data_IF_353452563170
#
_entry.id   IF_353452563170
#
_cell.length_a   1.000
_cell.length_b   1.000
_cell.length_c   1.000
_cell.angle_alpha   90.00
_cell.angle_beta   90.00
_cell.angle_gamma   90.00
#
_symmetry.space_group_name_H-M   'P 1'
#
loop_
_entity.id
_entity.type
_entity.pdbx_description
1 polymer ?
#
# COMPACT_ATOMS: atom_id res chain seq x y z
N UNK A 1 -8.21 -54.02 -31.36
CA UNK A 1 -7.01 -53.77 -31.07
C UNK A 1 -7.30 -52.91 -30.25
N UNK A 2 -6.80 -53.34 -28.79
CA UNK A 2 -6.14 -53.23 -27.84
C UNK A 2 -4.92 -51.91 -27.56
N UNK A 3 -5.26 -50.71 -28.03
CA UNK A 3 -3.53 -49.79 -27.88
C UNK A 3 -3.36 -49.82 -26.42
N UNK A 4 -1.91 -50.42 -26.26
CA UNK A 4 -1.24 -50.82 -24.86
C UNK A 4 -1.10 -49.14 -24.14
N UNK A 5 -1.79 -48.15 -23.84
CA UNK A 5 -1.52 -47.27 -23.40
C UNK A 5 -0.53 -47.21 -22.16
N UNK A 6 -0.21 -48.00 -21.93
CA UNK A 6 0.89 -48.17 -20.87
C UNK A 6 2.12 -47.65 -20.57
N UNK A 7 2.49 -47.84 -22.12
CA UNK A 7 4.32 -47.81 -21.99
C UNK A 7 4.26 -46.55 -22.46
N UNK A 8 3.68 -45.35 -22.81
CA UNK A 8 4.27 -43.90 -23.23
C UNK A 8 3.79 -43.12 -22.20
N UNK A 9 3.46 -43.70 -20.85
CA UNK A 9 3.06 -42.17 -19.72
C UNK A 9 4.84 -42.57 -18.87
N UNK A 10 5.80 -43.37 -19.30
CA UNK A 10 6.89 -43.24 -18.58
C UNK A 10 7.87 -42.48 -18.90
N UNK A 11 8.43 -42.01 -19.70
CA UNK A 11 9.24 -41.00 -20.28
C UNK A 11 9.05 -39.34 -20.40
N UNK A 12 7.94 -38.96 -19.80
CA UNK A 12 7.67 -37.57 -20.13
C UNK A 12 8.24 -37.29 -18.49
N UNK A 13 8.80 -37.51 -17.79
CA UNK A 13 9.19 -37.53 -16.53
C UNK A 13 10.72 -36.48 -16.88
N UNK A 14 11.36 -37.24 -17.70
CA UNK A 14 12.74 -36.27 -17.72
C UNK A 14 12.84 -35.34 -18.61
N UNK A 15 11.82 -35.11 -19.59
CA UNK A 15 11.72 -33.75 -20.60
C UNK A 15 12.07 -32.60 -20.08
N UNK A 16 13.17 -31.33 -19.99
CA UNK A 16 13.60 -30.45 -19.52
C UNK A 16 12.10 -29.64 -19.97
N UNK A 17 12.36 -28.64 -19.04
CA UNK A 17 11.25 -27.68 -18.63
C UNK A 17 11.23 -26.54 -19.87
N UNK A 18 12.05 -26.24 -20.66
CA UNK A 18 11.84 -25.26 -21.60
C UNK A 18 11.67 -26.34 -23.73
N UNK A 19 11.60 -27.67 -23.32
CA UNK A 19 10.62 -28.42 -24.33
C UNK A 19 9.40 -28.13 -23.77
N UNK A 20 9.18 -28.54 -22.70
CA UNK A 20 7.41 -28.05 -22.15
C UNK A 20 6.92 -27.81 -22.41
N UNK A 21 7.57 -25.86 -22.22
CA UNK A 21 7.22 -24.47 -22.39
C UNK A 21 7.05 -24.48 -23.87
N UNK A 22 7.93 -24.90 -24.76
CA UNK A 22 7.93 -24.91 -26.65
C UNK A 22 6.46 -25.82 -26.81
N UNK A 23 6.09 -26.85 -26.42
CA UNK A 23 5.32 -27.73 -26.69
C UNK A 23 4.12 -27.07 -26.46
N UNK A 24 3.71 -26.64 -25.42
CA UNK A 24 2.71 -25.47 -24.54
C UNK A 24 2.47 -24.52 -25.50
N UNK A 25 2.86 -23.55 -25.92
CA UNK A 25 3.11 -23.24 -26.82
C UNK A 25 3.16 -23.36 -28.65
N UNK A 26 3.85 -24.70 -28.92
CA UNK A 26 3.44 -24.57 -30.13
C UNK A 26 1.79 -25.33 -30.59
N UNK A 27 1.26 -25.91 -29.22
CA UNK A 27 0.01 -26.08 -29.16
C UNK A 27 -1.21 -25.14 -29.46
N UNK A 28 -0.89 -24.45 -28.54
CA UNK A 28 -1.29 -22.78 -28.34
C UNK A 28 -1.45 -22.06 -29.64
N UNK A 29 -0.39 -21.73 -30.46
CA UNK A 29 0.08 -21.24 -31.78
C UNK A 29 -1.06 -21.92 -32.71
N UNK A 30 -0.76 -23.43 -32.83
CA UNK A 30 -1.60 -24.39 -34.29
C UNK A 30 -2.98 -24.05 -33.47
N UNK A 31 -3.31 -24.27 -32.09
CA UNK A 31 -4.68 -23.85 -31.93
C UNK A 31 -5.61 -23.07 -32.30
N UNK A 32 -5.00 -21.60 -31.93
CA UNK A 32 -5.40 -20.38 -32.40
C UNK A 32 -5.24 -20.22 -33.92
N UNK A 33 -4.31 -19.93 -34.56
CA UNK A 33 -4.30 -20.22 -36.14
C UNK A 33 -5.18 -20.92 -36.84
N UNK A 34 -5.21 -22.41 -36.39
CA UNK A 34 -6.21 -23.37 -36.85
C UNK A 34 -8.03 -22.70 -36.63
N UNK A 35 -7.78 -22.60 -35.40
CA UNK A 35 -9.55 -21.90 -35.26
C UNK A 35 -9.54 -20.84 -35.63
N UNK A 36 -9.05 -19.71 -36.19
CA UNK A 36 -8.73 -18.44 -36.66
C UNK A 36 -8.99 -19.31 -38.54
N UNK A 37 -8.14 -20.12 -38.95
CA UNK A 37 -8.64 -20.59 -40.16
C UNK A 37 -9.36 -21.07 -40.25
N UNK A 38 -9.99 -21.71 -39.60
CA UNK A 38 -11.48 -22.72 -39.75
C UNK A 38 -12.76 -21.63 -39.74
N UNK A 39 -12.75 -20.87 -38.90
CA UNK A 39 -13.65 -19.73 -38.74
C UNK A 39 -13.41 -18.77 -39.84
N UNK A 40 -12.56 -18.50 -40.58
CA UNK A 40 -12.54 -18.19 -41.85
C UNK A 40 -13.12 -18.54 -42.99
N UNK A 41 -13.33 -20.29 -42.90
CA UNK A 41 -13.77 -20.43 -43.93
C UNK A 41 -15.88 -20.83 -44.38
N UNK A 42 -15.89 -20.24 -42.77
CA UNK A 42 -17.18 -20.32 -42.98
C UNK A 42 -18.11 -19.22 -43.43
N UNK A 43 -18.80 -19.28 -44.52
CA UNK A 43 -19.07 -18.26 -45.15
C UNK A 43 -20.79 -17.13 -44.77
N UNK A 44 -20.63 -17.67 -43.89
CA UNK A 44 -21.55 -16.42 -42.46
C UNK A 44 -21.96 -15.46 -42.17
N UNK A 45 -20.21 -15.14 -42.26
CA UNK A 45 -19.99 -13.48 -41.84
C UNK A 45 -19.13 -12.61 -41.91
N UNK A 46 -19.52 -12.03 -43.35
CA UNK A 46 -18.68 -11.43 -44.16
C UNK A 46 -18.68 -9.74 -43.41
N UNK A 47 -19.57 -9.29 -42.70
CA UNK A 47 -18.89 -8.14 -41.53
C UNK A 47 -17.90 -8.21 -40.40
N UNK A 48 -17.85 -9.61 -40.05
CA UNK A 48 -16.72 -9.96 -38.81
C UNK A 48 -16.05 -10.81 -39.19
N UNK A 49 -15.50 -11.26 -40.24
CA UNK A 49 -15.02 -12.49 -40.73
C UNK A 49 -13.33 -12.02 -40.21
N UNK A 50 -13.14 -10.94 -40.94
CA UNK A 50 -11.62 -10.14 -41.19
C UNK A 50 -11.33 -9.57 -39.22
N UNK A 51 -12.20 -9.29 -38.46
CA UNK A 51 -11.96 -9.07 -37.15
C UNK A 51 -11.63 -10.21 -36.32
N UNK A 52 -12.41 -11.32 -36.47
CA UNK A 52 -12.41 -12.38 -35.83
C UNK A 52 -11.15 -12.98 -35.97
N UNK A 53 -10.68 -13.00 -37.51
CA UNK A 53 -9.49 -13.58 -38.11
C UNK A 53 -8.13 -12.87 -37.24
N UNK A 54 -8.50 -11.41 -37.37
CA UNK A 54 -6.96 -10.39 -36.68
C UNK A 54 -7.65 -11.21 -34.84
N UNK A 55 -8.44 -11.38 -34.08
CA UNK A 55 -8.85 -11.61 -32.81
C UNK A 55 -7.94 -12.80 -32.59
N UNK A 56 -8.18 -13.85 -33.40
CA UNK A 56 -7.26 -15.27 -33.01
C UNK A 56 -6.47 -15.25 -33.29
N UNK A 57 -5.63 -13.96 -34.28
CA UNK A 57 -4.05 -13.77 -34.30
C UNK A 57 -3.08 -13.08 -33.18
N UNK A 58 -4.27 -12.48 -32.45
CA UNK A 58 -3.55 -11.91 -31.20
C UNK A 58 -4.02 -12.42 -30.13
N UNK A 59 -4.87 -13.28 -29.91
CA UNK A 59 -4.67 -14.63 -29.26
C UNK A 59 -3.30 -15.58 -28.97
N UNK A 60 -2.95 -15.82 -30.72
CA UNK A 60 -1.47 -16.69 -30.85
C UNK A 60 -0.26 -15.55 -30.65
N UNK A 61 -0.66 -14.68 -31.10
CA UNK A 61 0.74 -13.57 -30.52
C UNK A 61 0.98 -13.40 -28.37
N UNK A 62 -0.52 -13.22 -28.40
CA UNK A 62 -0.26 -12.97 -26.86
C UNK A 62 -0.24 -14.40 -25.85
N UNK A 63 -0.20 -15.63 -25.99
CA UNK A 63 -0.13 -17.00 -26.40
C UNK A 63 1.79 -16.87 -26.36
N UNK A 64 2.25 -16.70 -27.43
CA UNK A 64 3.42 -16.58 -27.65
C UNK A 64 4.06 -15.37 -26.11
N UNK A 65 3.79 -14.38 -25.99
CA UNK A 65 3.85 -13.86 -24.72
C UNK A 65 3.90 -14.34 -23.62
N UNK A 66 2.53 -15.01 -23.49
CA UNK A 66 2.39 -15.44 -21.86
C UNK A 66 3.51 -16.56 -21.84
N UNK A 67 3.81 -17.78 -22.95
CA UNK A 67 4.62 -18.55 -22.67
C UNK A 67 6.24 -18.45 -22.93
N UNK A 68 6.49 -17.27 -23.03
CA UNK A 68 7.93 -16.89 -22.69
C UNK A 68 7.70 -16.97 -21.49
N UNK A 69 7.07 -16.82 -20.50
CA UNK A 69 6.68 -16.66 -18.96
C UNK A 69 7.46 -17.64 -18.15
N UNK A 70 8.64 -18.02 -17.62
CA UNK A 70 9.04 -19.51 -17.41
C UNK A 70 8.64 -19.77 -15.82
N UNK A 71 7.86 -18.78 -14.81
CA UNK A 71 7.41 -19.67 -14.04
C UNK A 71 6.09 -19.35 -13.54
N UNK A 72 5.32 -21.16 -13.35
CA UNK A 72 4.13 -21.29 -13.00
C UNK A 72 3.05 -20.47 -11.95
N UNK A 73 4.28 -20.20 -10.86
CA UNK A 73 3.55 -19.30 -9.94
C UNK A 73 3.43 -18.08 -10.13
N UNK A 74 4.32 -17.28 -10.57
CA UNK A 74 4.13 -16.26 -11.34
C UNK A 74 2.90 -16.06 -12.55
N UNK A 75 3.00 -16.82 -13.21
CA UNK A 75 2.18 -17.42 -14.64
C UNK A 75 0.69 -16.50 -13.97
N UNK A 76 0.53 -17.02 -13.22
CA UNK A 76 -0.87 -16.93 -12.13
C UNK A 76 -1.19 -15.33 -12.05
N UNK A 77 0.07 -14.74 -11.24
CA UNK A 77 -0.04 -13.41 -10.95
C UNK A 77 -0.17 -12.64 -11.93
N UNK A 78 0.97 -13.22 -12.73
CA UNK A 78 0.89 -12.25 -14.25
C UNK A 78 0.47 -12.78 -15.58
N UNK A 79 -0.55 -13.81 -15.41
CA UNK A 79 -1.57 -13.84 -16.37
C UNK A 79 -3.22 -12.97 -15.75
N UNK A 80 -3.14 -12.55 -14.10
CA UNK A 80 -4.29 -11.75 -13.69
C UNK A 80 -3.56 -9.89 -14.12
N UNK A 81 -2.27 -10.02 -14.05
CA UNK A 81 -2.05 -8.54 -14.41
C UNK A 81 -1.81 -8.52 -15.47
N UNK A 82 -1.35 -9.00 -16.59
CA UNK A 82 -2.36 -8.87 -17.81
C UNK A 82 -3.85 -8.63 -18.31
N UNK A 83 -4.42 -9.58 -17.60
CA UNK A 83 -5.92 -9.48 -18.14
C UNK A 83 -6.62 -8.36 -17.60
N UNK A 84 -5.90 -8.11 -16.45
CA UNK A 84 -5.80 -6.46 -15.52
C UNK A 84 -5.84 -5.63 -16.40
N UNK A 85 -4.71 -5.38 -17.13
CA UNK A 85 -4.33 -4.67 -17.97
C UNK A 85 -4.60 -4.69 -19.51
N UNK A 86 -5.16 -5.24 -19.50
CA UNK A 86 -6.18 -5.59 -20.63
C UNK A 86 -7.27 -5.13 -21.29
N UNK A 87 -7.99 -5.08 -19.98
CA UNK A 87 -9.88 -5.10 -19.21
C UNK A 87 -9.48 -3.24 -19.15
N UNK A 88 -8.69 -2.86 -18.55
CA UNK A 88 -8.41 -1.55 -18.16
C UNK A 88 -8.38 -0.51 -19.19
N UNK A 89 -6.94 -0.98 -19.85
CA UNK A 89 -6.62 -0.21 -21.54
C UNK A 89 -7.64 -0.47 -22.28
N UNK A 90 -8.16 -1.47 -22.51
CA UNK A 90 -9.55 -1.58 -23.36
C UNK A 90 -10.59 -0.81 -23.43
N UNK A 91 -11.20 -0.88 -21.97
CA UNK A 91 -12.14 0.08 -21.36
C UNK A 91 -11.71 1.15 -21.30
N UNK A 92 -11.05 1.81 -20.95
CA UNK A 92 -9.79 3.34 -21.11
C UNK A 92 -10.08 3.61 -22.35
N UNK A 93 -9.49 2.78 -23.81
CA UNK A 93 -9.75 3.13 -24.83
C UNK A 93 -10.78 3.46 -25.90
N UNK A 94 -11.91 2.46 -24.84
CA UNK A 94 -13.06 2.68 -25.26
C UNK A 94 -14.09 4.22 -25.08
N UNK A 95 -13.77 4.57 -23.82
CA UNK A 95 -14.29 5.62 -22.85
C UNK A 95 -13.53 6.59 -23.87
N UNK A 96 -12.17 6.42 -24.10
CA UNK A 96 -11.55 7.97 -25.10
C UNK A 96 -12.32 7.86 -26.02
N UNK A 97 -12.58 6.62 -27.01
CA UNK A 97 -13.15 6.57 -28.38
C UNK A 97 -14.90 7.06 -28.12
N UNK A 98 -15.42 6.55 -27.09
CA UNK A 98 -16.79 6.96 -27.48
C UNK A 98 -17.15 8.86 -26.56
N UNK A 99 -16.09 9.04 -26.02
CA UNK A 99 -16.35 10.35 -25.70
C UNK A 99 -15.46 11.54 -26.39
N UNK A 100 -14.76 10.87 -26.54
CA UNK A 100 -13.57 11.70 -27.57
C UNK A 100 -14.36 12.19 -28.98
N UNK A 101 -14.99 11.32 -29.75
CA UNK A 101 -15.78 11.45 -30.63
C UNK A 101 -16.75 12.31 -30.61
N UNK A 102 -17.34 12.04 -29.24
CA UNK A 102 -18.94 12.84 -28.82
C UNK A 102 -18.70 14.41 -28.66
N UNK A 103 -17.85 14.41 -28.27
CA UNK A 103 -16.89 15.99 -27.89
C UNK A 103 -16.26 16.74 -28.80
N UNK A 104 -15.79 16.30 -29.67
CA UNK A 104 -14.87 17.19 -30.67
C UNK A 104 -15.41 17.06 -31.83
N UNK A 105 -14.88 18.56 -32.33
CA UNK A 105 -15.58 19.11 -34.04
C UNK A 105 -14.53 17.82 -35.15
N UNK A 106 -15.74 17.59 -36.26
CA UNK A 106 -14.71 17.03 -37.02
C UNK A 106 -13.77 17.05 -37.50
N UNK A 107 -12.68 16.07 -37.27
CA UNK A 107 -11.29 16.60 -37.99
C UNK A 107 -9.95 17.22 -36.89
N UNK A 108 -10.49 17.26 -35.57
CA UNK A 108 -9.08 16.86 -34.76
C UNK A 108 -9.34 16.00 -34.34
N UNK A 109 -10.32 14.63 -34.33
CA UNK A 109 -9.71 13.25 -33.55
C UNK A 109 -8.93 12.67 -33.87
N UNK A 110 -8.12 12.45 -34.69
CA UNK A 110 -6.56 12.14 -34.87
C UNK A 110 -5.74 12.70 -33.92
N UNK A 111 -5.43 14.05 -33.77
CA UNK A 111 -4.95 14.66 -33.25
C UNK A 111 -4.94 14.38 -31.39
N UNK A 112 -6.29 14.47 -31.04
CA UNK A 112 -6.95 13.90 -29.48
C UNK A 112 -6.24 12.44 -29.21
N UNK A 113 -6.49 12.08 -30.40
CA UNK A 113 -6.36 10.19 -29.57
C UNK A 113 -4.67 10.23 -29.55
N UNK A 114 -3.81 10.77 -30.34
CA UNK A 114 -2.52 10.92 -30.33
C UNK A 114 -1.81 11.76 -28.83
N UNK A 115 -2.64 12.84 -28.38
CA UNK A 115 -2.39 13.65 -27.49
C UNK A 115 -3.19 12.45 -26.34
N UNK A 116 -3.95 11.79 -26.25
CA UNK A 116 -4.30 11.00 -25.29
C UNK A 116 -3.27 9.32 -25.02
N UNK A 117 -3.33 9.30 -26.16
CA UNK A 117 -1.70 7.86 -26.32
C UNK A 117 -0.70 8.63 -25.65
N UNK A 118 -0.07 9.93 -25.71
CA UNK A 118 0.86 10.14 -25.13
C UNK A 118 0.54 10.07 -23.21
N UNK A 119 -0.44 10.97 -23.06
CA UNK A 119 -0.53 10.71 -21.92
C UNK A 119 -0.65 9.27 -21.55
N UNK A 120 -1.68 8.81 -21.79
CA UNK A 120 -1.67 7.26 -20.95
C UNK A 120 -0.38 6.42 -21.36
N UNK A 121 0.42 6.74 -22.24
CA UNK A 121 1.99 6.06 -22.16
C UNK A 121 2.37 6.87 -20.91
N UNK A 122 2.51 8.24 -20.93
CA UNK A 122 3.46 8.83 -19.48
C UNK A 122 3.13 8.03 -18.04
N UNK A 123 1.97 7.92 -18.03
CA UNK A 123 0.67 7.68 -17.07
C UNK A 123 1.54 6.16 -16.92
N UNK A 124 1.53 5.31 -17.65
CA UNK A 124 1.92 3.88 -17.34
C UNK A 124 3.40 3.80 -17.32
N UNK A 125 4.46 4.60 -17.71
CA UNK A 125 5.73 4.09 -17.31
C UNK A 125 5.55 4.92 -15.71
N UNK A 126 4.87 6.17 -15.71
CA UNK A 126 5.06 6.67 -13.92
C UNK A 126 4.51 5.57 -13.09
N UNK A 127 3.42 5.35 -13.15
CA UNK A 127 2.91 4.04 -12.63
C UNK A 127 3.66 2.46 -12.59
N UNK A 128 4.36 2.03 -13.69
CA UNK A 128 5.65 1.42 -13.63
C UNK A 128 6.22 1.15 -12.94
N UNK A 129 6.74 2.67 -12.81
CA UNK A 129 8.03 3.03 -12.17
C UNK A 129 7.61 2.35 -10.41
N UNK A 130 6.23 2.99 -9.98
CA UNK A 130 5.82 2.99 -8.51
C UNK A 130 5.15 1.65 -8.07
N UNK A 131 4.54 0.90 -9.02
CA UNK A 131 4.37 -0.50 -8.42
C UNK A 131 5.22 -1.33 -8.86
N UNK A 132 6.08 -1.12 -9.87
CA UNK A 132 6.92 -2.34 -10.04
C UNK A 132 6.08 -3.40 -10.77
N UNK A 133 5.58 -2.76 -11.78
CA UNK A 133 4.37 -3.44 -12.56
C UNK A 133 4.63 -3.74 -13.61
N UNK A 134 6.10 -3.96 -14.20
CA UNK A 134 6.65 -4.12 -15.79
C UNK A 134 5.46 -4.23 -16.86
N UNK A 135 4.99 -5.36 -16.63
CA UNK A 135 4.45 -6.73 -17.75
C UNK A 135 3.21 -5.60 -17.58
N UNK A 136 2.15 -5.83 -16.73
CA UNK A 136 0.79 -5.36 -16.98
C UNK A 136 0.56 -3.68 -17.55
N UNK A 137 1.51 -2.77 -16.94
CA UNK A 137 1.96 -1.73 -17.68
C UNK A 137 1.93 -1.52 -19.31
N UNK A 138 2.53 -2.97 -20.06
CA UNK A 138 3.36 -2.40 -20.98
C UNK A 138 2.20 -2.74 -21.68
N UNK A 139 1.49 -4.06 -21.02
CA UNK A 139 0.24 -4.66 -22.15
C UNK A 139 -1.24 -3.52 -21.76
N UNK A 140 -1.25 -2.58 -20.82
CA UNK A 140 -2.02 -1.59 -20.64
C UNK A 140 -2.03 -0.54 -21.82
N UNK A 141 -0.74 -0.38 -22.14
CA UNK A 141 -0.35 0.64 -22.95
C UNK A 141 -0.95 0.16 -24.68
N UNK A 142 -0.55 -1.07 -24.93
CA UNK A 142 -0.79 -1.82 -26.31
C UNK A 142 -2.00 -1.91 -26.35
N UNK A 143 -3.08 -2.88 -25.45
CA UNK A 143 -3.95 -2.86 -25.77
C UNK A 143 -5.17 -1.50 -26.14
N UNK A 144 -4.67 -0.11 -25.07
CA UNK A 144 -5.00 0.98 -25.37
C UNK A 144 -5.01 1.55 -26.92
N UNK A 145 -3.59 1.24 -26.96
CA UNK A 145 -3.31 1.56 -28.49
C UNK A 145 -4.38 0.46 -29.97
N UNK A 146 -4.23 -0.87 -29.03
CA UNK A 146 -5.00 -1.06 -30.19
C UNK A 146 -6.44 -1.15 -30.12
N UNK A 147 -7.34 -0.78 -29.07
CA UNK A 147 -8.45 -0.43 -29.04
C UNK A 147 -8.80 0.79 -29.99
N UNK A 148 -7.87 2.03 -29.21
CA UNK A 148 -7.95 3.21 -29.42
C UNK A 148 -7.61 3.67 -31.32
N UNK A 149 -6.83 3.30 -32.10
CA UNK A 149 -6.32 2.97 -33.36
C UNK A 149 -7.19 1.69 -34.13
N UNK A 150 -7.70 0.81 -33.30
CA UNK A 150 -8.28 -0.66 -34.49
C UNK A 150 -9.68 -0.07 -34.78
N UNK A 151 -10.52 0.49 -34.43
CA UNK A 151 -11.64 1.21 -34.26
C UNK A 151 -11.61 1.95 -35.80
N UNK A 152 -11.62 1.46 -36.81
CA UNK A 152 -11.42 1.78 -38.11
C UNK A 152 -12.74 2.66 -38.88
N UNK A 153 -12.48 3.94 -38.62
CA UNK A 153 -13.55 5.27 -38.46
C UNK A 153 -14.63 5.66 -39.65
N UNK A 154 -15.48 4.34 -39.79
CA UNK A 154 -16.39 4.53 -40.66
C UNK A 154 -17.79 3.41 -40.45
N UNK A 155 -17.40 2.89 -38.97
CA UNK A 155 -18.87 2.41 -38.58
C UNK A 155 -19.12 2.31 -37.09
N UNK A 156 -19.72 3.62 -36.44
CA UNK A 156 -19.57 3.60 -35.21
C UNK A 156 -20.10 2.95 -34.56
N UNK A 157 -20.77 1.65 -35.41
CA UNK A 157 -22.14 1.13 -34.50
C UNK A 157 -20.78 -0.15 -34.16
N UNK A 158 -20.13 -0.44 -34.73
CA UNK A 158 -19.36 -2.01 -34.85
C UNK A 158 -17.89 -1.15 -33.92
N UNK A 159 -17.37 -0.30 -33.22
CA UNK A 159 -16.27 0.31 -32.31
C UNK A 159 -16.14 -0.25 -31.08
N UNK A 160 -17.13 -0.71 -30.80
CA UNK A 160 -17.68 -1.74 -29.28
C UNK A 160 -17.58 -3.11 -29.55
N UNK A 161 -18.06 -3.39 -30.59
CA UNK A 161 -17.86 -4.88 -30.79
C UNK A 161 -16.97 -5.06 -30.78
N UNK A 162 -15.74 -4.62 -31.99
CA UNK A 162 -14.39 -4.44 -32.15
C UNK A 162 -13.54 -4.53 -31.11
N UNK A 163 -14.02 -3.74 -29.68
CA UNK A 163 -13.03 -3.16 -29.00
C UNK A 163 -13.25 -4.95 -27.83
N UNK A 164 -14.59 -4.86 -27.85
CA UNK A 164 -14.63 -6.25 -27.12
C UNK A 164 -14.34 -8.05 -27.76
N UNK A 165 -14.21 -7.64 -29.19
CA UNK A 165 -13.81 -8.91 -29.23
C UNK A 165 -11.98 -9.12 -29.37
N UNK A 166 -11.39 -7.93 -29.59
CA UNK A 166 -10.33 -7.96 -29.36
C UNK A 166 -9.65 -8.03 -27.94
N UNK A 167 -10.50 -7.49 -26.73
CA UNK A 167 -10.15 -7.49 -25.52
C UNK A 167 -10.81 -8.72 -25.32
N UNK A 168 -11.41 -9.50 -25.12
CA UNK A 168 -12.24 -11.00 -25.63
C UNK A 168 -11.21 -12.11 -26.25
N UNK A 169 -10.57 -11.91 -27.40
CA UNK A 169 -9.64 -12.72 -27.63
C UNK A 169 -8.25 -12.71 -26.90
N UNK A 170 -8.16 -11.36 -26.39
CA UNK A 170 -6.89 -11.48 -25.85
C UNK A 170 -7.06 -12.31 -24.04
N UNK A 171 -8.21 -11.92 -23.76
CA UNK A 171 -8.65 -13.07 -22.76
C UNK A 171 -8.81 -14.26 -22.53
N UNK A 172 -9.15 -14.87 -23.74
CA UNK A 172 -9.75 -16.11 -23.81
C UNK A 172 -8.43 -16.39 -24.59
N UNK A 173 -7.64 -15.83 -24.88
CA UNK A 173 -6.18 -16.40 -25.13
C UNK A 173 -5.82 -17.28 -24.38
N UNK A 174 -5.34 -16.11 -22.92
CA UNK A 174 -4.48 -16.21 -21.60
C UNK A 174 -5.49 -17.31 -20.97
N UNK A 175 -6.80 -17.08 -20.78
CA UNK A 175 -7.83 -18.22 -20.24
C UNK A 175 -7.14 -19.92 -20.81
N UNK A 176 -7.25 -20.23 -22.37
CA UNK A 176 -6.66 -21.36 -22.90
C UNK A 176 -5.77 -21.67 -22.47
N UNK A 177 -4.27 -20.72 -22.69
CA UNK A 177 -3.12 -20.85 -22.48
C UNK A 177 -3.13 -21.73 -21.01
N UNK A 178 -3.78 -20.97 -20.07
CA UNK A 178 -3.63 -21.45 -18.62
C UNK A 178 -4.49 -22.51 -18.38
N UNK A 179 -5.20 -22.96 -19.21
CA UNK A 179 -6.78 -24.33 -19.19
C UNK A 179 -5.53 -25.03 -19.90
N UNK A 180 -4.74 -25.09 -20.62
CA UNK A 180 -3.73 -26.18 -21.37
C UNK A 180 -2.78 -26.74 -20.50
N UNK A 181 -1.90 -25.29 -19.91
CA UNK A 181 -1.19 -25.65 -18.97
C UNK A 181 -1.42 -26.46 -17.53
N UNK A 182 -3.06 -26.22 -17.54
CA UNK A 182 -3.61 -27.41 -16.41
C UNK A 182 -3.58 -28.90 -17.14
N UNK A 183 -3.84 -28.67 -18.25
CA UNK A 183 -4.59 -30.41 -18.82
C UNK A 183 -3.12 -30.93 -19.32
N UNK A 184 -2.18 -30.03 -19.98
CA UNK A 184 -0.81 -30.86 -20.08
C UNK A 184 0.11 -31.83 -19.45
N UNK A 185 0.24 -31.06 -18.30
CA UNK A 185 1.16 -31.36 -17.34
C UNK A 185 0.28 -30.95 -15.62
N UNK A 186 -0.47 -31.68 -15.79
CA UNK A 186 -1.33 -31.57 -13.83
C UNK A 186 -0.39 -32.06 -12.91
N UNK A 187 0.69 -32.32 -13.12
CA UNK A 187 1.49 -33.21 -12.10
C UNK A 187 2.64 -32.17 -11.98
N UNK A 188 2.95 -30.94 -13.02
CA UNK A 188 3.97 -30.42 -12.74
C UNK A 188 3.09 -29.10 -12.21
N UNK A 189 2.05 -28.61 -12.47
CA UNK A 189 1.26 -27.64 -11.72
C UNK A 189 1.17 -27.80 -10.47
N UNK A 190 0.61 -29.06 -10.08
CA UNK A 190 0.69 -29.47 -8.88
C UNK A 190 1.85 -29.30 -7.56
N UNK A 191 2.97 -29.74 -8.39
CA UNK A 191 4.48 -29.42 -7.91
C UNK A 191 4.83 -28.42 -7.32
N UNK A 192 4.83 -27.53 -8.55
CA UNK A 192 4.69 -25.50 -8.50
C UNK A 192 3.76 -25.14 -7.45
N UNK A 193 2.81 -25.29 -7.62
CA UNK A 193 1.46 -24.60 -6.45
C UNK A 193 2.21 -25.04 -5.28
N UNK A 194 2.65 -26.08 -4.73
CA UNK A 194 3.41 -26.47 -3.37
C UNK A 194 4.25 -25.54 -3.07
N UNK A 195 4.80 -25.49 -3.94
CA UNK A 195 6.16 -24.62 -4.05
C UNK A 195 5.63 -23.56 -3.56
N UNK A 196 4.88 -22.63 -4.22
CA UNK A 196 4.77 -21.71 -3.91
C UNK A 196 3.75 -21.42 -2.32
N UNK A 197 2.96 -22.42 -2.38
CA UNK A 197 1.93 -22.26 -1.26
C UNK A 197 3.63 -22.27 -0.05
N UNK A 198 4.11 -23.27 0.02
CA UNK A 198 5.30 -22.92 1.04
C UNK A 198 6.03 -21.84 0.64
N UNK A 199 6.08 -21.17 -0.09
CA UNK A 199 6.96 -20.26 0.27
C UNK A 199 5.97 -19.37 0.90
N UNK A 200 4.55 -19.06 0.61
CA UNK A 200 3.97 -18.21 1.07
C UNK A 200 3.22 -18.61 2.36
N UNK A 201 3.15 -20.41 3.00
CA UNK A 201 3.44 -20.55 4.32
C UNK A 201 4.92 -19.50 4.93
N UNK A 202 5.35 -19.82 4.61
CA UNK A 202 6.92 -18.57 4.79
C UNK A 202 6.47 -17.44 5.26
N UNK A 203 6.46 -17.04 4.29
CA UNK A 203 6.50 -14.75 4.61
C UNK A 203 5.02 -15.33 5.46
N UNK A 204 4.10 -16.05 5.28
CA UNK A 204 2.86 -15.71 6.76
C UNK A 204 4.02 -15.75 8.19
N UNK A 205 4.77 -16.62 7.78
CA UNK A 205 5.28 -17.29 9.19
C UNK A 205 6.53 -16.21 9.66
N UNK A 206 6.86 -15.54 8.74
CA UNK A 206 7.93 -14.56 8.98
C UNK A 206 6.83 -13.12 9.58
N UNK A 207 6.02 -13.04 8.93
CA UNK A 207 5.18 -12.17 9.38
C UNK A 207 4.79 -12.19 10.57
N UNK A 208 4.25 -13.24 11.29
CA UNK A 208 3.50 -13.62 12.73
C UNK A 208 5.03 -13.61 13.36
N UNK A 209 6.54 -13.67 13.26
CA UNK A 209 7.00 -13.28 13.98
C UNK A 209 7.36 -11.70 14.05
N UNK A 210 7.59 -11.07 13.10
CA UNK A 210 7.15 -9.82 13.02
C UNK A 210 6.28 -8.96 13.75
N UNK A 211 5.83 -9.76 13.71
CA UNK A 211 4.18 -8.86 14.30
C UNK A 211 4.41 -9.30 15.78
N UNK A 212 4.89 -10.36 16.64
CA UNK A 212 4.97 -10.47 17.41
C UNK A 212 5.93 -9.66 18.04
N UNK A 213 7.46 -10.17 17.64
CA UNK A 213 8.27 -8.83 18.02
C UNK A 213 8.09 -7.37 18.40
N UNK A 214 7.25 -6.92 17.18
CA UNK A 214 6.91 -5.36 17.30
C UNK A 214 6.04 -5.35 18.41
N UNK A 215 5.05 -6.34 18.57
CA UNK A 215 4.18 -6.07 20.16
C UNK A 215 5.63 -6.26 21.47
N UNK A 216 6.32 -7.21 21.54
CA UNK A 216 7.28 -7.20 22.70
C UNK A 216 7.96 -5.76 22.28
N UNK A 217 8.50 -5.47 21.79
CA UNK A 217 9.02 -4.03 21.57
C UNK A 217 8.52 -3.07 22.00
N UNK A 218 6.98 -3.25 21.91
CA UNK A 218 6.10 -1.45 22.04
C UNK A 218 5.51 -1.63 23.57
N UNK A 219 5.65 -3.01 23.68
CA UNK A 219 5.29 -3.40 25.57
C UNK A 219 6.39 -3.42 26.45
N UNK A 220 7.87 -3.03 25.81
CA UNK A 220 9.43 -3.54 26.66
C UNK A 220 9.30 -1.13 26.55
N UNK A 221 9.19 -1.11 25.52
CA UNK A 221 8.78 0.45 25.20
C UNK A 221 8.16 1.35 26.44
N UNK A 222 6.57 0.95 26.50
CA UNK A 222 6.18 1.19 27.56
C UNK A 222 6.42 0.78 29.21
N UNK A 223 6.58 -0.32 28.97
CA UNK A 223 7.35 -0.78 30.61
C UNK A 223 8.44 0.18 30.69
N UNK A 224 9.18 1.04 30.10
CA UNK A 224 10.04 1.66 30.33
C UNK A 224 9.93 3.24 30.39
N UNK A 225 8.98 3.65 29.54
CA UNK A 225 8.29 4.93 29.64
C UNK A 225 7.16 5.18 31.22
N UNK A 226 7.11 3.91 31.74
CA UNK A 226 6.45 3.72 32.97
C UNK A 226 7.73 3.70 34.03
N UNK A 227 8.27 3.14 33.83
CA UNK A 227 9.84 3.67 34.38
C UNK A 227 10.48 4.97 34.90
N UNK A 228 10.41 5.44 34.23
CA UNK A 228 10.89 6.60 33.84
C UNK A 228 10.06 7.78 34.09
N UNK A 229 8.68 7.57 33.70
CA UNK A 229 7.69 8.63 34.37
C UNK A 229 7.58 8.59 36.28
N UNK A 230 7.62 6.58 36.70
CA UNK A 230 7.83 6.76 38.11
C UNK A 230 9.07 7.49 38.53
N UNK A 231 10.45 7.10 38.03
CA UNK A 231 11.79 8.16 39.10
C UNK A 231 11.31 9.27 38.63
N UNK A 232 11.05 10.22 37.61
CA UNK A 232 10.63 11.74 37.77
C UNK A 232 9.47 12.38 38.88
N UNK A 233 8.45 10.99 38.93
CA UNK A 233 7.81 11.81 40.11
C UNK A 233 8.05 11.58 41.38
N UNK A 234 9.06 10.49 41.48
CA UNK A 234 9.54 10.18 42.62
C UNK A 234 10.60 11.92 43.43
N UNK A 235 11.39 11.89 42.22
CA UNK A 235 12.44 12.86 42.15
C UNK A 235 11.72 14.50 42.30
N UNK A 236 10.55 14.49 41.71
CA UNK A 236 9.69 15.35 42.10
C UNK A 236 9.17 15.53 43.56
N UNK A 237 8.65 14.39 43.85
CA UNK A 237 8.28 14.28 45.58
C UNK A 237 9.04 14.65 46.34
N UNK A 238 10.62 14.25 46.18
CA UNK A 238 11.56 14.31 46.93
C UNK A 238 11.96 16.16 46.66
N UNK A 239 12.14 16.52 45.49
CA UNK A 239 12.14 18.13 45.34
C UNK A 239 10.69 18.97 46.43
N UNK A 240 9.76 18.56 46.06
CA UNK A 240 8.66 19.56 46.83
C UNK A 240 9.13 19.09 48.34
N UNK A 241 9.48 18.08 49.12
CA UNK A 241 9.91 17.63 50.25
C UNK A 241 10.97 18.64 51.14
N UNK A 242 11.81 18.66 49.90
CA UNK A 242 13.44 19.59 50.45
C UNK A 242 12.75 21.08 50.12
N UNK A 243 11.77 21.41 49.30
CA UNK A 243 11.40 23.27 49.20
C UNK A 243 10.17 23.04 50.47
N UNK A 244 9.15 22.34 50.89
CA UNK A 244 9.11 22.28 52.07
C UNK A 244 9.44 22.79 53.50
N UNK A 245 10.58 21.88 53.96
CA UNK A 245 11.52 21.75 54.63
C UNK A 245 12.15 23.08 54.98
N UNK A 246 12.74 23.46 53.53
CA UNK A 246 13.68 25.00 53.06
C UNK A 246 12.43 26.28 53.91
N UNK A 247 11.30 26.20 53.46
CA UNK A 247 10.04 26.78 53.49
C UNK A 247 9.64 27.11 55.23
N UNK A 248 9.45 25.75 55.84
CA UNK A 248 9.70 25.62 57.05
C UNK A 248 10.61 26.42 58.29
N UNK A 249 11.79 26.08 57.73
CA UNK A 249 13.12 26.98 58.19
C UNK A 249 13.14 28.19 58.44
N UNK A 250 12.45 28.71 56.73
CA UNK A 250 12.48 30.28 56.94
C UNK A 250 11.28 30.68 57.75
N UNK A 251 10.51 30.60 58.68
CA UNK A 251 9.30 31.01 59.22
C UNK A 251 10.64 31.67 60.50
N UNK A 252 10.05 32.78 60.62
CA UNK A 252 11.17 33.71 61.90
C UNK A 252 10.07 33.49 63.01
N UNK A 253 11.18 32.92 64.16
CA UNK A 253 10.78 32.82 65.57
C UNK A 253 10.06 34.09 66.03
N UNK A 254 9.33 34.98 65.66
CA UNK A 254 8.20 35.99 66.12
C UNK A 254 7.28 35.38 66.67
N UNK A 255 6.63 35.14 68.40
CA UNK A 255 5.85 35.01 68.87
C UNK A 255 5.05 36.68 68.50
N UNK A 256 4.49 36.32 67.97
CA UNK A 256 3.14 37.56 68.04
C UNK A 256 1.94 36.64 68.97
N UNK A 257 1.64 37.07 69.76
CA UNK A 257 0.55 36.07 70.76
C UNK A 257 -1.00 36.55 70.04
N UNK A 258 -1.91 35.78 69.65
CA UNK A 258 -3.07 36.11 68.53
C UNK A 258 -3.84 36.62 69.46
N UNK A 259 -4.80 37.57 69.68
CA UNK A 259 -5.90 37.67 70.57
C UNK A 259 -7.31 36.86 70.38
N UNK A 260 -8.19 36.99 71.58
CA UNK A 260 -8.81 36.16 71.42
C UNK A 260 -10.10 36.19 70.48
N UNK A 261 -10.26 35.99 69.37
CA UNK A 261 -11.55 35.82 68.35
C UNK A 261 -12.85 35.00 68.91
N UNK A 262 -13.88 35.43 69.36
CA UNK A 262 -14.81 34.94 69.42
C UNK A 262 -15.52 33.75 68.52
N UNK A 263 -15.86 32.70 69.36
CA UNK A 263 -16.94 31.49 68.81
C UNK A 263 -17.78 32.50 67.66
N UNK A 264 -18.11 32.06 66.75
CA UNK A 264 -18.83 32.50 65.92
C UNK A 264 -19.65 30.59 64.85
N UNK A 265 -20.41 29.95 65.24
CA UNK A 265 -20.98 28.63 64.78
C UNK A 265 -21.43 29.24 63.57
N UNK A 266 -20.55 28.28 62.17
CA UNK A 266 -21.21 28.17 61.33
C UNK A 266 -21.71 26.90 61.13
N UNK A 267 -22.59 25.96 61.40
CA UNK A 267 -23.26 24.96 60.72
C UNK A 267 -23.19 25.13 59.25
N UNK A 268 -22.01 24.30 58.48
CA UNK A 268 -22.02 23.79 57.40
C UNK A 268 -22.24 22.49 56.95
N UNK A 269 -23.70 22.22 56.41
CA UNK A 269 -24.32 20.63 56.50
C UNK A 269 -22.78 20.03 55.42
N UNK A 270 -22.64 19.15 55.39
CA UNK A 270 -22.23 17.72 55.16
C UNK A 270 -22.93 17.84 53.45
N UNK A 271 -22.51 18.46 52.01
CA UNK A 271 -22.58 17.86 51.21
C UNK A 271 -21.65 17.17 50.38
N UNK A 272 -21.44 15.88 50.49
CA UNK A 272 -20.72 15.03 49.87
C UNK A 272 -21.48 15.28 48.45
N UNK A 273 -20.17 15.77 47.06
CA UNK A 273 -20.01 15.86 46.11
C UNK A 273 -20.51 14.23 45.31
N UNK A 274 -21.90 13.72 45.51
CA UNK A 274 -22.34 12.50 44.77
C UNK A 274 -22.65 12.99 43.02
N UNK A 275 -22.36 12.83 42.32
CA UNK A 275 -22.54 12.45 40.88
C UNK A 275 -21.98 13.80 39.50
N UNK A 276 -20.88 13.39 38.85
CA UNK A 276 -20.53 13.55 38.17
C UNK A 276 -20.23 12.81 37.11
N UNK A 277 -18.98 11.89 37.67
CA UNK A 277 -18.61 10.59 36.70
C UNK A 277 -19.34 9.39 36.06
N UNK A 278 -20.72 9.16 37.10
CA UNK A 278 -21.51 7.96 36.47
C UNK A 278 -22.26 8.17 35.51
N UNK A 279 -21.93 9.33 34.72
CA UNK A 279 -22.84 9.72 33.38
C UNK A 279 -22.06 9.02 31.71
N UNK A 280 -20.46 8.69 31.89
CA UNK A 280 -19.72 8.59 30.86
C UNK A 280 -19.81 6.89 30.15
N UNK A 281 -20.21 5.97 31.41
CA UNK A 281 -20.21 4.49 31.34
C UNK A 281 -21.43 3.63 31.08
N UNK A 282 -22.45 4.30 31.09
CA UNK A 282 -24.18 3.84 31.13
C UNK A 282 -24.43 4.22 29.83
N UNK A 283 -23.92 4.44 28.52
CA UNK A 283 -24.47 4.39 27.69
C UNK A 283 -24.05 3.28 26.28
N UNK A 284 -23.16 2.10 26.74
CA UNK A 284 -23.09 0.92 26.18
C UNK A 284 -23.68 -0.47 26.07
N UNK A 285 -24.68 -0.21 26.96
CA UNK A 285 -25.53 -1.48 27.51
C UNK A 285 -26.70 -1.78 26.72
N UNK A 286 -27.56 -0.63 25.95
CA UNK A 286 -28.48 -0.74 24.50
C UNK A 286 -28.62 -1.54 23.74
N UNK A 287 -27.19 -1.65 23.64
CA UNK A 287 -27.73 -2.70 22.06
C UNK A 287 -27.37 -4.26 22.51
N UNK A 288 -28.21 -4.75 22.90
CA UNK A 288 -28.65 -6.10 22.77
C UNK A 288 -30.27 -6.47 23.23
N UNK A 289 -30.58 -6.86 22.10
CA UNK A 289 -31.82 -7.74 22.25
C UNK A 289 -33.50 -6.80 21.81
N UNK A 290 -33.29 -7.48 20.45
CA UNK A 290 -34.57 -8.02 20.17
C UNK A 290 -34.91 -8.68 18.77
N UNK A 291 -34.90 -9.81 18.60
CA UNK A 291 -34.99 -10.67 17.13
C UNK A 291 -35.61 -12.14 17.75
N UNK A 292 -36.44 -12.39 18.02
CA UNK A 292 -37.60 -13.23 18.82
C UNK A 292 -38.16 -14.12 17.26
N UNK A 293 -37.90 -14.97 16.59
CA UNK A 293 -38.68 -16.36 15.96
C UNK A 293 -38.12 -17.32 15.85
N UNK A 294 -39.01 -18.05 16.35
CA UNK A 294 -38.80 -19.85 15.97
C UNK A 294 -38.56 -20.62 14.69
N UNK A 295 -37.31 -21.26 14.72
CA UNK A 295 -38.03 -22.96 14.80
C UNK A 295 -36.70 -23.63 14.59
N UNK A 296 -36.30 -24.87 15.63
CA UNK A 296 -35.73 -26.09 15.71
C UNK A 296 -34.57 -26.39 14.85
N UNK A 297 -33.18 -26.62 15.72
CA UNK A 297 -32.89 -27.55 15.14
C UNK A 297 -30.78 -27.52 15.18
N UNK A 298 -30.00 -28.03 16.42
CA UNK A 298 -28.87 -28.26 16.77
C UNK A 298 -28.50 -27.41 17.35
N UNK A 299 -27.64 -27.80 18.28
CA UNK A 299 -26.74 -26.37 19.07
C UNK A 299 -25.09 -26.54 18.78
N UNK A 300 -24.30 -25.85 18.06
CA UNK A 300 -23.13 -26.09 17.92
C UNK A 300 -22.45 -25.02 19.38
N UNK A 301 -21.74 -25.66 20.13
CA UNK A 301 -20.91 -24.47 21.49
C UNK A 301 -20.13 -23.18 20.68
N UNK A 302 -20.22 -22.01 21.55
CA UNK A 302 -19.58 -21.18 21.10
C UNK A 302 -18.38 -21.08 21.62
N UNK A 303 -17.36 -20.80 19.97
CA UNK A 303 -16.63 -20.39 20.45
C UNK A 303 -16.55 -19.05 20.01
N UNK A 304 -16.57 -18.42 21.50
CA UNK A 304 -16.38 -16.66 21.80
C UNK A 304 -14.50 -16.57 21.18
N UNK A 305 -14.75 -15.85 20.30
CA UNK A 305 -13.56 -14.88 19.63
C UNK A 305 -13.04 -13.74 20.41
N UNK A 306 -11.96 -13.59 21.56
CA UNK A 306 -11.85 -12.50 22.20
C UNK A 306 -10.61 -11.41 20.90
N UNK A 307 -10.71 -11.51 19.97
CA UNK A 307 -9.78 -10.77 18.87
C UNK A 307 -10.46 -9.80 18.23
N UNK A 308 -11.74 -9.88 18.04
CA UNK A 308 -12.30 -9.25 17.50
C UNK A 308 -12.31 -7.75 18.00
N UNK A 309 -12.62 -7.76 19.87
CA UNK A 309 -12.80 -6.21 20.48
C UNK A 309 -11.30 -6.06 20.66
N UNK A 310 -10.33 -6.37 20.33
CA UNK A 310 -8.89 -6.16 20.80
C UNK A 310 -8.27 -5.07 19.86
N UNK A 311 -8.62 -5.48 18.49
CA UNK A 311 -8.30 -4.45 17.27
C UNK A 311 -8.96 -3.17 17.90
N UNK A 312 -10.38 -2.86 17.74
CA UNK A 312 -10.81 -2.00 17.79
C UNK A 312 -10.61 -0.98 19.50
N UNK A 313 -9.92 -1.90 20.33
CA UNK A 313 -9.39 -1.13 21.83
C UNK A 313 -8.44 -0.79 21.45
N UNK A 314 -7.02 -1.51 20.83
CA UNK A 314 -5.66 -0.83 20.21
C UNK A 314 -6.05 0.09 19.26
N UNK A 315 -7.01 -0.08 18.36
CA UNK A 315 -6.75 1.60 17.70
C UNK A 315 -7.17 2.84 18.09
N UNK A 316 -8.30 2.91 19.19
CA UNK A 316 -8.92 3.74 20.14
C UNK A 316 -7.92 3.87 21.01
N UNK A 317 -6.81 3.66 21.34
CA UNK A 317 -5.69 3.73 22.67
C UNK A 317 -4.68 4.34 21.78
N UNK A 318 -4.41 3.76 20.08
CA UNK A 318 -3.22 4.60 19.74
C UNK A 318 -3.95 5.86 18.99
N UNK A 319 -5.06 6.07 18.80
CA UNK A 319 -5.73 7.42 18.34
C UNK A 319 -5.63 8.26 19.66
N UNK A 320 -5.88 7.86 21.27
CA UNK A 320 -5.56 8.64 22.45
C UNK A 320 -4.50 8.98 22.83
N UNK A 321 -3.41 8.26 22.45
CA UNK A 321 -1.63 8.40 22.70
C UNK A 321 -1.59 9.66 21.71
N UNK A 322 -2.11 9.31 20.53
CA UNK A 322 -1.59 10.66 19.70
C UNK A 322 -2.50 12.23 19.94
N UNK A 323 -3.53 11.97 20.32
CA UNK A 323 -3.93 13.07 20.97
C UNK A 323 -3.80 13.72 22.07
N UNK A 324 -3.16 12.95 23.16
CA UNK A 324 -2.40 13.16 24.39
C UNK A 324 -0.89 13.78 23.81
N UNK A 325 -0.16 13.56 22.37
CA UNK A 325 1.06 14.03 22.03
C UNK A 325 0.88 14.98 21.52
N UNK A 326 -0.10 15.44 21.09
CA UNK A 326 -0.50 16.80 20.26
C UNK A 326 -0.48 17.51 21.47
N UNK A 327 -1.71 17.38 22.00
CA UNK A 327 -1.44 18.47 23.51
C UNK A 327 -0.57 18.61 24.69
N UNK A 328 0.37 17.74 24.26
CA UNK A 328 1.52 18.05 25.38
C UNK A 328 2.63 18.90 23.98
N UNK A 329 2.58 18.75 22.66
CA UNK A 329 2.92 19.90 22.11
C UNK A 329 2.68 20.92 22.16
N UNK A 330 1.49 21.15 22.16
CA UNK A 330 0.21 22.39 22.05
C UNK A 330 0.75 23.46 23.24
N UNK A 331 0.71 22.50 24.68
CA UNK A 331 1.79 22.79 26.07
C UNK A 331 2.40 23.28 25.83
N UNK A 332 3.99 22.55 25.55
CA UNK A 332 5.25 22.98 25.30
C UNK A 332 5.48 24.47 24.08
N UNK A 333 4.72 24.22 23.28
CA UNK A 333 4.82 25.78 22.26
C UNK A 333 3.95 26.74 23.15
N UNK A 334 2.72 26.47 24.04
CA UNK A 334 2.12 27.66 24.83
C UNK A 334 3.52 28.05 25.90
N UNK A 335 4.46 27.17 26.55
CA UNK A 335 5.10 27.32 27.31
C UNK A 335 6.05 28.02 27.14
N UNK A 336 6.74 27.65 26.00
CA UNK A 336 7.44 28.49 25.29
C UNK A 336 7.46 29.84 24.97
N UNK A 337 5.68 30.17 24.20
CA UNK A 337 5.45 31.61 24.37
C UNK A 337 5.08 32.20 25.38
N UNK A 338 4.93 31.73 26.08
CA UNK A 338 5.06 32.82 27.77
C UNK A 338 6.43 33.07 28.17
N UNK A 339 7.16 32.15 28.13
CA UNK A 339 8.74 31.95 28.11
C UNK A 339 8.95 33.19 27.31
N UNK A 340 9.35 33.61 26.38
CA UNK A 340 9.33 34.48 25.14
C UNK A 340 8.59 35.81 25.72
N UNK A 341 7.03 35.75 26.45
CA UNK A 341 6.53 36.81 26.23
C UNK A 341 7.81 37.66 27.96
N UNK A 342 7.59 36.48 28.23
CA UNK A 342 8.32 36.94 29.98
C UNK A 342 9.48 37.45 30.03
N UNK A 343 10.83 37.26 28.89
CA UNK A 343 11.94 37.88 28.48
C UNK A 343 11.98 39.19 27.93
N UNK A 344 10.68 39.41 26.90
CA UNK A 344 10.68 40.97 26.23
C UNK A 344 10.41 41.88 27.14
N UNK A 345 9.48 41.49 28.61
CA UNK A 345 8.92 42.12 29.75
C UNK A 345 10.42 42.83 30.48
N UNK A 346 11.13 41.63 30.29
CA UNK A 346 12.51 42.40 31.09
C UNK A 346 13.59 43.08 30.85
N UNK A 347 13.69 43.66 29.60
CA UNK A 347 14.13 44.18 28.91
C UNK A 347 14.24 45.88 28.86
N UNK A 348 13.14 46.51 29.50
CA UNK A 348 12.55 47.60 29.60
C UNK A 348 13.37 48.61 30.93
N UNK A 349 14.78 48.47 31.32
CA UNK A 349 15.34 49.54 32.49
C UNK A 349 16.50 49.15 31.78
N UNK A 350 17.07 49.98 31.13
CA UNK A 350 18.10 51.01 31.59
C UNK A 350 18.66 51.84 30.39
N UNK A 351 18.68 52.51 30.47
CA UNK A 351 19.66 53.56 29.30
C UNK A 351 20.98 53.58 29.32
N UNK A 352 22.17 53.31 29.04
CA UNK A 352 23.47 54.25 28.95
C UNK A 352 23.45 54.17 28.08
N UNK A 353 23.87 56.14 27.21
CA UNK A 353 24.62 56.91 26.69
C UNK A 353 26.14 56.12 26.88
N UNK A 354 26.45 56.21 25.51
CA UNK A 354 28.20 55.92 25.30
C UNK A 354 28.51 55.40 24.09
N UNK A 355 29.43 56.31 23.55
CA UNK A 355 29.95 55.80 22.03
C UNK A 355 30.75 54.62 21.86
N UNK A 356 31.06 54.74 20.76
CA UNK A 356 32.14 54.39 19.98
C UNK A 356 32.52 52.90 19.45
N UNK A 357 32.15 52.45 18.77
CA UNK A 357 33.17 51.30 17.99
C UNK A 357 32.58 50.44 16.77
N UNK A 358 32.83 50.86 15.73
CA UNK A 358 32.71 50.26 14.45
C UNK A 358 33.49 49.07 14.15
N UNK A 359 32.52 47.76 13.43
CA UNK A 359 32.77 46.66 13.01
C UNK A 359 32.80 45.57 13.91
N UNK A 360 31.85 44.66 13.57
CA UNK A 360 31.66 43.47 13.06
C UNK A 360 30.20 43.11 13.14
N UNK A 361 29.58 43.21 12.04
CA UNK A 361 28.92 42.64 11.19
C UNK A 361 29.37 42.04 9.77
N UNK A 362 29.50 41.18 9.89
CA UNK A 362 29.65 40.31 8.86
C UNK A 362 29.99 38.85 8.76
N UNK A 363 30.03 38.31 9.80
CA UNK A 363 30.37 36.69 10.27
C UNK A 363 28.80 35.79 10.37
N UNK A 364 28.02 36.40 10.85
CA UNK A 364 26.94 35.34 11.40
C UNK A 364 25.82 35.03 10.20
N UNK A 365 25.98 35.97 9.06
CA UNK A 365 25.38 35.53 7.38
C UNK A 365 25.65 34.64 6.84
N UNK A 366 27.13 34.51 7.00
CA UNK A 366 27.80 33.60 6.06
C UNK A 366 27.93 32.12 6.44
N UNK A 367 27.25 31.92 7.80
CA UNK A 367 26.97 30.25 8.29
C UNK A 367 25.61 30.00 8.19
N UNK A 368 25.01 30.53 7.55
CA UNK A 368 23.89 30.36 6.71
C UNK A 368 23.33 29.68 5.41
N UNK A 369 24.37 29.99 4.65
CA UNK A 369 24.62 29.83 3.03
C UNK A 369 25.17 28.51 3.03
N UNK A 370 25.78 27.90 3.74
CA UNK A 370 26.52 26.57 3.33
C UNK A 370 26.03 25.29 3.63
N UNK A 371 25.14 25.37 4.50
CA UNK A 371 23.87 24.06 5.09
C UNK A 371 23.00 23.44 4.26
N UNK A 372 22.60 24.28 2.96
CA UNK A 372 21.76 23.68 2.10
C UNK A 372 22.54 23.07 1.00
N UNK A 373 23.71 22.88 0.44
CA UNK A 373 24.19 22.45 -0.49
C UNK A 373 24.88 21.42 -0.74
N UNK A 374 24.65 20.15 0.68
CA UNK A 374 25.05 18.65 1.08
C UNK A 374 24.34 17.50 0.77
N UNK A 375 22.94 17.96 0.05
CA UNK A 375 21.87 16.62 -0.15
C UNK A 375 21.52 16.41 -1.71
N UNK A 376 22.51 16.47 -2.78
CA UNK A 376 22.66 16.24 -4.12
C UNK A 376 23.84 15.63 -4.50
N UNK A 377 24.51 14.75 -3.75
CA UNK A 377 25.68 13.86 -4.02
C UNK A 377 26.15 12.73 -3.49
N UNK A 378 24.77 11.76 -3.68
CA UNK A 378 24.70 10.58 -3.33
C UNK A 378 24.39 9.36 -4.20
N UNK A 379 23.57 9.46 -5.54
CA UNK A 379 23.34 8.37 -6.46
C UNK A 379 24.39 8.18 -7.24
N UNK A 380 25.27 8.43 -7.67
CA UNK A 380 26.31 7.79 -8.73
C UNK A 380 27.59 7.23 -8.59
N UNK A 381 27.07 6.32 -7.26
CA UNK A 381 28.40 5.55 -6.46
C UNK A 381 27.93 3.95 -6.83
N UNK A 382 26.99 3.62 -6.89
CA UNK A 382 26.27 2.06 -7.42
C UNK A 382 26.67 1.67 -9.10
N UNK A 383 26.75 2.12 -9.96
CA UNK A 383 26.59 2.05 -11.31
C UNK A 383 27.89 1.59 -11.71
N UNK A 384 29.25 2.26 -11.04
CA UNK A 384 29.96 1.52 -11.02
C UNK A 384 30.59 0.44 -10.70
N UNK A 385 29.86 -0.10 -9.91
CA UNK A 385 30.80 -1.57 -8.77
C UNK A 385 30.10 -2.52 -9.59
N UNK A 386 28.71 -2.89 -10.27
CA UNK A 386 28.68 -3.32 -11.58
C UNK A 386 29.20 -3.70 -13.08
N UNK A 387 29.90 -3.15 -13.30
CA UNK A 387 30.45 -3.42 -14.53
C UNK A 387 32.24 -4.13 -14.42
N UNK A 388 32.68 -3.94 -13.13
CA UNK A 388 34.04 -4.65 -12.78
C UNK A 388 33.85 -6.20 -12.28
N UNK A 389 32.30 -6.89 -11.82
CA UNK A 389 32.20 -8.10 -11.54
C UNK A 389 31.87 -9.32 -13.16
N UNK A 390 31.18 -8.64 -14.33
CA UNK A 390 31.48 -9.09 -15.28
C UNK A 390 32.47 -9.80 -15.81
N UNK A 391 33.67 -8.39 -15.86
CA UNK A 391 35.22 -8.83 -16.29
C UNK A 391 35.94 -10.19 -15.99
N UNK A 392 35.51 -10.19 -14.60
CA UNK A 392 36.41 -11.24 -13.41
C UNK A 392 35.58 -12.61 -14.18
N UNK A 393 34.71 -12.52 -14.42
CA UNK A 393 34.11 -14.33 -14.57
C UNK A 393 34.50 -14.68 -15.99
N UNK A 394 34.72 -14.23 -16.62
CA UNK A 394 35.45 -14.29 -18.27
C UNK A 394 36.95 -14.91 -18.05
N UNK A 395 37.64 -14.59 -17.01
CA UNK A 395 39.22 -15.32 -17.05
C UNK A 395 39.21 -16.31 -16.03
N UNK A 396 38.16 -17.47 -15.51
CA UNK A 396 38.54 -19.01 -15.19
C UNK A 396 38.16 -19.63 -16.06
N UNK A 397 38.13 -19.51 -17.72
CA UNK A 397 37.94 -20.61 -18.69
C UNK A 397 38.94 -20.40 -19.41
N UNK A 398 40.33 -20.71 -19.53
CA UNK A 398 41.10 -20.70 -20.55
C UNK A 398 41.94 -22.02 -20.29
#
# INVERSE_FOLDING_TARGET
>A
MAFSSSTVLLKVSQVPDWERSAIRLSLGLVFFTSLGLTLWAVPVQEEWGDEVVQSCNWAGATCAVVAASPLIGKVAQLSYERTLGTLTGGMLGFLVYDYGIRLLPDGVDHVFMVCCAAVVGFVSCWLSNRFKLDASMRLFVITFLIVTFGANSKDSKSALGVALLRTGGIVCGVLLIMGLTIFVLPKSATIESLRELKNGLKLLTELNILVWTCKQEAAEQLKQAAATARAAAAEAASAAATAARAAAASQPDGCQEPPPCVAAGADYSKAAPKGWLSGLFGRWKMWRGSSSSSSNGYLPLPEADPEAGLMTAAAAAAAAHQAHAARAADAAAAAATQAAAAASSAGSSSRPAGKAGNGRVSQLTQALQHSTSSSAAGTRSTAQAQHQWSTQCCRCQA
#
